data_IF_676502102210
#
_entry.id   IF_676502102210
#
_cell.length_a   1.000
_cell.length_b   1.000
_cell.length_c   1.000
_cell.angle_alpha   90.00
_cell.angle_beta   90.00
_cell.angle_gamma   90.00
#
_symmetry.space_group_name_H-M   'P 1'
#
loop_
_entity.id
_entity.type
_entity.pdbx_description
1 polymer ?
#
# COMPACT_ATOMS: atom_id res chain seq x y z
N UNK A 1 -4.08 -20.05 12.62
CA UNK A 1 -4.67 -19.16 12.55
C UNK A 1 -6.07 -19.28 13.69
N UNK A 2 -5.64 -18.07 15.06
CA UNK A 2 -7.13 -18.11 15.92
C UNK A 2 -7.84 -17.12 14.86
N UNK A 3 -8.72 -16.93 15.27
CA UNK A 3 -9.82 -16.13 15.10
C UNK A 3 -9.91 -15.38 16.65
N UNK A 4 -10.06 -13.56 16.53
CA UNK A 4 -9.67 -13.07 17.59
C UNK A 4 -10.95 -13.56 18.90
N UNK A 5 -11.97 -13.95 18.83
CA UNK A 5 -12.94 -14.77 19.71
C UNK A 5 -12.21 -16.24 20.74
N UNK A 6 -11.30 -16.79 19.52
CA UNK A 6 -10.88 -17.82 20.11
C UNK A 6 -9.46 -17.68 20.90
N UNK A 7 -8.75 -16.54 20.69
CA UNK A 7 -7.46 -15.97 21.20
C UNK A 7 -7.61 -15.41 22.95
N UNK A 8 -7.51 -16.44 23.51
CA UNK A 8 -7.66 -16.73 25.16
C UNK A 8 -6.43 -16.05 26.05
N UNK A 9 -5.36 -15.47 25.37
CA UNK A 9 -4.12 -14.48 26.06
C UNK A 9 -3.60 -13.83 25.08
N UNK A 10 -2.89 -12.55 25.76
CA UNK A 10 -2.43 -11.47 25.26
C UNK A 10 -0.98 -12.21 23.80
N UNK A 11 -0.80 -13.16 24.93
CA UNK A 11 0.22 -13.96 23.74
C UNK A 11 -0.29 -14.55 22.29
N UNK A 12 -1.26 -15.22 22.32
CA UNK A 12 -2.35 -15.56 21.26
C UNK A 12 -2.52 -14.40 20.34
N UNK A 13 -2.81 -13.00 20.79
CA UNK A 13 -3.57 -11.81 20.00
C UNK A 13 -2.04 -11.18 18.86
N UNK A 14 -1.05 -11.29 20.18
CA UNK A 14 0.61 -10.95 19.14
C UNK A 14 0.62 -11.56 18.42
N UNK A 15 0.69 -12.81 18.63
CA UNK A 15 1.23 -13.90 17.52
C UNK A 15 0.48 -13.52 15.98
N UNK A 16 -0.92 -13.30 16.27
CA UNK A 16 -1.61 -13.44 15.24
C UNK A 16 -1.72 -12.25 14.82
N UNK A 17 -1.06 -11.26 15.33
CA UNK A 17 -0.89 -9.61 14.72
C UNK A 17 0.25 -9.83 13.79
N UNK A 18 1.45 -10.38 14.92
CA UNK A 18 2.57 -10.32 13.93
C UNK A 18 3.04 -11.13 12.81
N UNK A 19 1.90 -12.26 12.48
CA UNK A 19 1.49 -12.94 11.44
C UNK A 19 0.99 -12.39 10.92
N UNK A 20 -0.39 -11.20 10.66
CA UNK A 20 -0.81 -10.36 9.60
C UNK A 20 0.47 -9.14 9.51
N UNK A 21 1.27 -8.68 10.00
CA UNK A 21 2.33 -7.69 9.83
C UNK A 21 3.06 -8.78 8.90
N UNK A 22 3.70 -9.48 9.24
CA UNK A 22 4.39 -10.39 7.94
C UNK A 22 3.63 -10.62 6.90
N UNK A 23 2.25 -10.98 6.84
CA UNK A 23 1.36 -10.87 5.53
C UNK A 23 1.59 -9.32 4.66
N UNK A 24 1.08 -8.16 5.47
CA UNK A 24 0.86 -7.11 5.34
C UNK A 24 2.44 -6.69 4.58
N UNK A 25 3.49 -6.90 5.12
CA UNK A 25 4.97 -6.51 4.20
C UNK A 25 5.46 -7.55 2.93
N UNK A 26 4.50 -8.84 3.00
CA UNK A 26 4.75 -9.62 1.74
C UNK A 26 3.84 -8.75 0.80
N UNK A 27 2.73 -8.54 0.87
CA UNK A 27 1.92 -7.18 -0.06
C UNK A 27 2.17 -6.36 -0.34
N UNK A 28 3.07 -6.07 0.53
CA UNK A 28 3.90 -4.33 0.38
C UNK A 28 5.16 -4.65 -0.70
N UNK A 29 6.25 -5.85 -0.48
CA UNK A 29 6.52 -5.94 -1.30
C UNK A 29 6.43 -6.61 -2.91
N UNK A 30 4.89 -7.27 -2.83
CA UNK A 30 4.44 -7.17 -4.39
C UNK A 30 4.04 -6.30 -4.87
N UNK A 31 3.04 -5.10 -4.25
CA UNK A 31 2.92 -3.86 -4.83
C UNK A 31 4.33 -2.87 -5.40
N UNK A 32 5.10 -3.13 -4.46
CA UNK A 32 6.54 -2.26 -4.72
C UNK A 32 7.06 -2.83 -6.31
N UNK A 33 6.49 -4.31 -6.44
CA UNK A 33 7.33 -5.22 -7.64
C UNK A 33 6.50 -4.19 -9.13
N UNK A 34 5.05 -4.25 -8.91
CA UNK A 34 4.18 -3.50 -9.90
C UNK A 34 4.88 -2.12 -10.07
N UNK A 35 4.97 -1.14 -8.83
CA UNK A 35 5.45 -0.04 -9.03
C UNK A 35 6.82 -0.09 -9.69
N UNK A 36 7.70 -0.93 -9.47
CA UNK A 36 9.05 -1.18 -10.77
C UNK A 36 8.65 -1.14 -12.42
N UNK A 37 7.67 -2.59 -12.22
CA UNK A 37 7.10 -2.25 -13.63
C UNK A 37 6.50 -1.07 -14.34
N UNK A 38 6.20 -0.31 -13.23
CA UNK A 38 5.55 1.08 -13.82
C UNK A 38 5.92 2.17 -14.48
N UNK A 39 7.11 2.01 -13.09
CA UNK A 39 8.45 2.68 -13.58
C UNK A 39 9.07 2.61 -15.21
N UNK A 40 9.34 1.47 -15.22
CA UNK A 40 9.87 1.21 -16.42
C UNK A 40 9.50 1.18 -18.03
N UNK A 41 8.10 0.82 -17.91
CA UNK A 41 6.83 1.43 -18.77
C UNK A 41 6.81 3.10 -19.07
N UNK A 42 6.75 3.84 -17.97
CA UNK A 42 6.61 4.73 -17.93
C UNK A 42 7.69 5.46 -18.39
N UNK A 43 9.05 5.11 -18.08
CA UNK A 43 10.20 5.52 -19.14
C UNK A 43 9.90 5.89 -20.71
N UNK A 44 9.67 4.19 -21.25
CA UNK A 44 9.72 4.29 -22.51
C UNK A 44 8.33 4.63 -22.70
N UNK A 45 7.33 5.30 -22.28
CA UNK A 45 6.39 5.90 -23.08
C UNK A 45 6.39 7.03 -22.93
N UNK A 46 7.39 7.82 -21.89
CA UNK A 46 7.51 9.55 -22.05
C UNK A 46 6.50 9.88 -20.67
N UNK A 47 6.29 9.35 -19.87
CA UNK A 47 4.98 9.92 -18.44
C UNK A 47 6.18 9.95 -17.44
N UNK A 48 5.30 11.04 -16.50
CA UNK A 48 5.89 10.53 -15.60
C UNK A 48 5.52 10.15 -14.40
N UNK A 49 6.15 10.32 -12.91
CA UNK A 49 6.26 9.36 -11.61
C UNK A 49 4.79 9.15 -11.08
N UNK A 50 4.53 11.23 -11.03
CA UNK A 50 3.40 11.49 -10.72
C UNK A 50 1.94 12.03 -11.52
N UNK A 51 1.07 11.27 -11.47
CA UNK A 51 -0.02 11.86 -11.84
C UNK A 51 -1.08 11.81 -11.40
N UNK A 52 -1.51 12.98 -10.99
CA UNK A 52 -2.70 13.61 -9.51
C UNK A 52 -3.83 13.01 -9.61
N UNK A 53 -4.61 12.84 -10.99
CA UNK A 53 -5.68 11.89 -10.81
C UNK A 53 -5.58 10.88 -10.83
N UNK A 54 -4.50 10.14 -11.21
CA UNK A 54 -4.49 8.47 -10.72
C UNK A 54 -4.46 8.31 -9.16
N UNK A 55 -3.45 9.27 -8.25
CA UNK A 55 -2.99 9.79 -7.49
C UNK A 55 -4.61 9.71 -6.53
N UNK A 56 -5.69 10.45 -7.02
CA UNK A 56 -6.35 10.74 -6.28
C UNK A 56 -7.60 9.55 -6.14
N UNK A 57 -7.76 8.61 -7.47
CA UNK A 57 -8.20 7.46 -7.68
C UNK A 57 -7.82 6.59 -7.01
N UNK A 58 -6.55 6.30 -6.60
CA UNK A 58 -6.26 5.47 -5.60
C UNK A 58 -6.74 5.60 -4.15
N UNK A 59 -6.56 7.02 -4.16
CA UNK A 59 -7.28 7.62 -2.59
C UNK A 59 -8.45 7.13 -2.24
N UNK A 60 -9.24 7.58 -3.63
CA UNK A 60 -10.78 7.25 -3.12
C UNK A 60 -10.96 6.09 -3.23
N UNK A 61 -10.25 4.95 -3.72
CA UNK A 61 -10.70 3.66 -3.63
C UNK A 61 -9.98 3.27 -1.82
N UNK A 62 -9.25 3.52 -1.86
CA UNK A 62 -8.99 3.13 -0.21
C UNK A 62 -9.79 3.32 0.78
N UNK A 63 -10.35 4.68 0.40
CA UNK A 63 -11.36 5.38 1.45
C UNK A 63 -12.74 4.66 1.23
N UNK A 64 -13.09 4.33 0.04
CA UNK A 64 -14.20 3.33 0.22
C UNK A 64 -13.95 1.91 0.47
N UNK A 65 -12.74 1.14 0.59
CA UNK A 65 -12.67 0.17 0.84
C UNK A 65 -12.35 -0.09 2.63
N UNK A 66 -12.06 1.13 2.89
CA UNK A 66 -11.81 1.04 4.25
C UNK A 66 -13.79 1.37 5.02
N UNK A 67 -14.35 2.14 4.63
CA UNK A 67 -15.57 2.24 4.93
C UNK A 67 -16.35 0.97 4.63
N UNK A 68 -16.57 -0.06 3.43
CA UNK A 68 -16.71 -1.29 3.67
C UNK A 68 -16.51 -1.93 4.63
N UNK A 69 -15.37 -2.02 5.35
CA UNK A 69 -14.24 -2.58 6.38
C UNK A 69 -14.82 -1.92 7.79
N UNK A 70 -15.79 -1.00 8.02
CA UNK A 70 -15.82 -0.71 9.31
C UNK A 70 -14.42 0.13 9.86
N UNK A 71 -13.91 0.41 8.80
CA UNK A 71 -12.55 1.44 9.15
C UNK A 71 -12.35 2.90 9.09
N UNK A 72 -11.75 3.76 9.87
CA UNK A 72 -11.96 5.07 9.80
C UNK A 72 -10.72 5.48 8.42
N UNK A 73 -11.94 6.19 7.35
CA UNK A 73 -11.28 6.57 5.77
C UNK A 73 -10.53 7.75 5.92
N UNK A 74 -10.66 8.05 6.61
CA UNK A 74 -9.77 9.81 7.21
C UNK A 74 -8.01 8.65 7.27
N UNK A 75 -8.39 7.97 8.24
CA UNK A 75 -6.74 7.70 8.98
C UNK A 75 -6.34 6.78 8.32
N UNK A 76 -6.84 5.51 7.17
CA UNK A 76 -5.75 5.12 6.02
C UNK A 76 -5.82 5.84 4.75
N UNK A 77 -6.34 6.56 4.13
CA UNK A 77 -6.04 7.88 3.23
C UNK A 77 -4.45 8.29 3.80
N UNK A 78 -4.82 8.84 5.00
CA UNK A 78 -3.38 9.42 5.35
C UNK A 78 -1.85 8.07 5.65
N UNK A 79 -2.05 6.96 5.65
CA UNK A 79 -1.48 6.14 5.50
C UNK A 79 -0.89 5.92 3.85
N UNK A 80 -2.25 5.86 2.70
CA UNK A 80 -1.70 5.35 1.29
C UNK A 80 -1.29 6.64 0.74
N UNK A 81 -1.63 7.78 1.22
CA UNK A 81 -1.01 9.32 0.70
C UNK A 81 0.92 8.78 1.08
N UNK A 82 1.07 8.18 2.23
CA UNK A 82 2.66 7.99 2.32
C UNK A 82 3.18 7.08 1.68
N UNK A 83 2.28 6.12 1.29
CA UNK A 83 2.80 4.67 0.65
C UNK A 83 2.89 5.19 -1.06
N UNK A 84 1.94 6.22 -1.21
CA UNK A 84 1.67 6.40 -2.70
C UNK A 84 3.12 7.57 -2.87
N UNK A 85 3.53 8.29 -1.68
CA UNK A 85 4.81 9.61 -1.72
C UNK A 85 5.55 8.57 -2.03
N UNK A 86 5.97 7.40 -1.46
CA UNK A 86 7.19 6.47 -1.46
C UNK A 86 7.34 5.71 -2.89
N UNK A 87 6.02 5.43 -4.00
CA UNK A 87 6.15 4.99 -4.81
C UNK A 87 6.55 5.81 -5.84
N UNK A 88 6.22 7.27 -5.64
CA UNK A 88 6.38 8.42 -6.60
C UNK A 88 8.22 8.79 -6.26
N UNK A 89 8.42 8.75 -5.64
CA UNK A 89 9.85 8.61 -4.89
C UNK A 89 10.62 7.20 -5.97
N UNK A 90 10.53 6.07 -5.61
CA UNK A 90 11.07 5.20 -6.09
C UNK A 90 10.96 5.03 -7.29
N UNK A 91 9.63 5.59 -7.73
CA UNK A 91 9.74 6.18 -9.58
C UNK A 91 10.75 6.99 -10.30
N UNK A 92 10.46 7.96 -10.05
CA UNK A 92 11.42 9.75 -10.18
C UNK A 92 12.92 9.02 -9.75
N UNK A 93 13.53 7.98 -9.01
CA UNK A 93 14.30 7.36 -8.80
C UNK A 93 15.14 6.39 -10.21
N UNK A 94 14.21 5.32 -10.92
CA UNK A 94 14.35 5.15 -11.91
C UNK A 94 14.47 5.58 -12.86
N UNK A 95 13.41 6.40 -13.22
CA UNK A 95 13.80 7.67 -14.44
C UNK A 95 14.67 8.37 -14.65
N UNK A 96 15.42 8.81 -13.35
CA UNK A 96 16.66 9.93 -13.32
C UNK A 96 17.81 8.53 -13.77
N UNK A 97 17.66 7.30 -13.67
CA UNK A 97 18.63 6.15 -14.28
C UNK A 97 18.81 5.47 -15.51
N UNK A 98 17.43 6.06 -16.09
CA UNK A 98 18.05 5.31 -17.35
C UNK A 98 18.28 6.65 -18.02
#
# INVERSE_FOLDING_TARGET
MKRPEDCMTMADIRAEIDRLDEALVAMFAERTAYIDRAAAIKEQVGLPARIDDRVEQVVANVRRHAEAQGLPPDKLEKLWRKLIDWSIEREEDHLRKG
#
